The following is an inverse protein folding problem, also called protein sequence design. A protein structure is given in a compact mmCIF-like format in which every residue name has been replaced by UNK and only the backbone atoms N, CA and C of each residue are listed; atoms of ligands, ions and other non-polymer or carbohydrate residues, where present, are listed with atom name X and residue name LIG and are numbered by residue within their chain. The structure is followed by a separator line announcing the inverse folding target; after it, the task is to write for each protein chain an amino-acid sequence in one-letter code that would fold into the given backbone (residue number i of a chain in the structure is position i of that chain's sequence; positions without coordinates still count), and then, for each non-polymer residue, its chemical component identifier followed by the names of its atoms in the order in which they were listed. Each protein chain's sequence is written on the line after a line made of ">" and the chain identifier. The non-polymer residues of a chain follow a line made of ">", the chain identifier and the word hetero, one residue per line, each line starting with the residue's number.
data_IF_601611951677
#
_entry.id   IF_601611951677
#
_cell.length_a   1.000
_cell.length_b   1.000
_cell.length_c   1.000
_cell.angle_alpha   90.00
_cell.angle_beta   90.00
_cell.angle_gamma   90.00
#
_symmetry.space_group_name_H-M   'P 1'
#
loop_
_entity.id
_entity.type
_entity.pdbx_description
1 polymer ?
#
# COMPACT_ATOMS: atom_id res chain seq x y z
N UNK A 1 8.64 -18.34 16.15
CA UNK A 1 9.24 -16.91 16.52
C UNK A 1 9.24 -16.14 17.87
N UNK A 2 9.98 -15.83 18.50
CA UNK A 2 10.14 -15.36 19.63
C UNK A 2 9.29 -13.77 19.73
N UNK A 3 9.03 -13.02 20.90
CA UNK A 3 8.72 -12.10 21.13
C UNK A 3 9.54 -11.01 21.00
N UNK A 4 10.63 -11.22 21.34
CA UNK A 4 11.48 -10.07 21.07
C UNK A 4 11.99 -9.91 19.63
N UNK A 5 11.75 -11.18 18.37
CA UNK A 5 12.18 -10.96 17.43
C UNK A 5 10.59 -10.59 16.68
N UNK A 6 9.63 -10.68 17.40
CA UNK A 6 8.49 -9.82 16.42
C UNK A 6 8.60 -8.36 17.15
N UNK A 7 9.00 -7.84 18.32
CA UNK A 7 9.05 -6.75 18.59
C UNK A 7 10.27 -6.05 18.00
N UNK A 8 11.48 -6.70 17.39
CA UNK A 8 12.35 -6.14 16.44
C UNK A 8 11.94 -5.67 15.79
N UNK A 9 11.19 -6.71 14.90
CA UNK A 9 10.71 -6.41 13.54
C UNK A 9 9.47 -5.33 13.46
N UNK A 10 8.41 -5.40 14.17
CA UNK A 10 7.59 -3.94 14.63
C UNK A 10 8.62 -2.79 14.57
N UNK A 11 9.66 -2.68 14.84
CA UNK A 11 10.97 -1.69 15.10
C UNK A 11 10.96 -1.04 13.56
N UNK A 12 11.74 -2.09 12.99
CA UNK A 12 11.97 -2.23 11.46
C UNK A 12 10.93 -1.30 10.98
N UNK A 13 9.74 -2.37 10.87
CA UNK A 13 8.63 -1.79 10.03
C UNK A 13 8.27 -0.36 10.28
N UNK A 14 8.39 0.17 11.56
CA UNK A 14 8.05 1.14 12.12
C UNK A 14 8.73 2.67 11.15
N UNK A 15 10.16 2.32 10.71
CA UNK A 15 11.44 3.10 10.39
C UNK A 15 10.86 2.99 8.68
N UNK A 16 10.54 2.25 8.43
CA UNK A 16 9.50 2.00 6.80
C UNK A 16 8.63 2.99 6.73
N UNK A 17 7.68 3.38 7.70
CA UNK A 17 6.30 4.48 8.16
C UNK A 17 6.88 5.63 8.23
N UNK A 18 7.79 5.91 9.35
CA UNK A 18 8.09 7.08 9.99
C UNK A 18 9.18 7.75 9.21
N UNK A 19 10.22 7.33 8.12
CA UNK A 19 11.13 7.94 7.49
C UNK A 19 10.78 8.10 6.10
N UNK A 20 11.18 8.70 5.37
CA UNK A 20 11.19 9.06 3.61
C UNK A 20 12.21 8.44 3.18
N UNK A 21 12.36 8.27 1.55
CA UNK A 21 13.53 7.64 1.29
C UNK A 21 14.81 8.28 1.41
N UNK A 22 14.75 10.08 1.73
CA UNK A 22 15.87 10.63 2.17
C UNK A 22 16.44 10.45 3.79
N UNK A 23 15.56 9.24 4.66
CA UNK A 23 15.80 9.40 5.85
C UNK A 23 15.15 10.54 6.87
N UNK A 24 14.55 11.41 6.19
CA UNK A 24 13.49 12.45 7.17
C UNK A 24 12.66 11.43 7.93
N UNK A 25 11.97 12.54 9.10
CA UNK A 25 10.95 12.15 9.85
C UNK A 25 9.49 12.35 9.01
N UNK A 26 8.66 11.69 8.84
CA UNK A 26 7.59 11.71 8.39
C UNK A 26 6.59 11.42 9.63
N UNK A 27 5.69 12.98 9.45
CA UNK A 27 4.44 12.47 10.63
C UNK A 27 3.14 12.77 10.24
N UNK A 28 3.00 13.16 8.77
CA UNK A 28 1.98 12.82 8.09
C UNK A 28 1.69 11.33 7.59
N UNK A 29 1.30 10.56 8.63
CA UNK A 29 1.16 8.94 7.94
C UNK A 29 -0.21 8.66 6.64
N UNK A 30 0.03 7.97 6.32
CA UNK A 30 -0.69 8.04 4.57
C UNK A 30 -0.37 8.68 3.49
N UNK A 31 0.01 10.35 3.71
CA UNK A 31 0.35 11.01 2.66
C UNK A 31 0.91 10.65 1.67
N UNK A 32 0.82 10.86 0.40
CA UNK A 32 1.43 10.41 -0.77
C UNK A 32 2.62 11.05 -1.15
N UNK A 33 4.27 10.73 -1.20
CA UNK A 33 5.15 11.39 -1.64
C UNK A 33 4.95 11.27 -3.42
N UNK A 34 4.97 12.68 -4.00
CA UNK A 34 4.20 12.36 -5.27
C UNK A 34 5.75 12.18 -6.26
N UNK A 35 6.99 12.92 -5.22
CA UNK A 35 8.11 12.80 -6.31
C UNK A 35 8.17 11.39 -6.20
N UNK A 36 8.24 10.41 -5.54
CA UNK A 36 8.61 9.09 -5.12
C UNK A 36 7.65 8.55 -5.99
N UNK A 37 6.56 8.67 -5.86
CA UNK A 37 4.98 8.03 -7.35
C UNK A 37 5.50 8.34 -8.24
N UNK A 38 5.36 9.69 -8.58
CA UNK A 38 6.08 9.95 -10.06
C UNK A 38 7.62 9.07 -10.40
N UNK A 39 8.91 8.82 -9.54
CA UNK A 39 9.64 8.03 -10.08
C UNK A 39 9.26 6.56 -10.27
N UNK A 40 8.26 5.88 -9.21
CA UNK A 40 7.83 4.68 -9.53
C UNK A 40 7.29 4.94 -11.10
N UNK A 41 6.49 5.46 -11.37
CA UNK A 41 5.61 5.49 -12.70
C UNK A 41 6.48 5.37 -13.87
N UNK A 42 7.12 6.30 -13.60
CA UNK A 42 8.55 6.47 -14.53
C UNK A 42 9.58 5.11 -15.02
N UNK A 43 9.96 4.76 -13.68
CA UNK A 43 10.25 3.06 -13.83
C UNK A 43 9.45 2.38 -14.33
N UNK A 44 7.80 2.52 -14.30
CA UNK A 44 6.78 1.61 -14.63
C UNK A 44 6.70 1.43 -16.20
N UNK A 45 6.98 2.80 -16.52
CA UNK A 45 6.69 2.73 -18.18
C UNK A 45 7.93 2.14 -18.93
N UNK A 46 9.44 2.37 -18.11
CA UNK A 46 10.42 1.69 -18.91
C UNK A 46 10.86 0.41 -18.59
N UNK A 47 10.54 -0.67 -17.49
CA UNK A 47 10.81 -1.61 -17.83
C UNK A 47 9.34 -2.54 -17.30
N UNK A 48 8.11 -2.57 -17.11
CA UNK A 48 6.98 -2.52 -17.08
C UNK A 48 6.83 -3.49 -18.40
N UNK A 49 6.65 -4.62 -18.47
CA UNK A 49 6.52 -6.11 -19.85
C UNK A 49 4.84 -6.16 -19.51
N UNK A 50 4.07 -5.25 -20.63
CA UNK A 50 2.77 -6.12 -20.57
C UNK A 50 2.83 -7.09 -21.37
N UNK A 51 1.96 -8.39 -21.76
CA UNK A 51 1.67 -9.25 -22.96
C UNK A 51 1.26 -8.10 -23.56
N UNK A 52 -0.29 -7.51 -23.08
CA UNK A 52 -1.23 -6.79 -23.95
C UNK A 52 -0.96 -5.67 -24.31
N UNK A 53 -0.17 -5.43 -25.55
CA UNK A 53 0.13 -4.05 -26.45
C UNK A 53 -0.76 -2.93 -26.40
N UNK A 54 -2.26 -3.37 -26.30
CA UNK A 54 -3.11 -1.99 -25.47
C UNK A 54 -2.81 -1.40 -24.47
N UNK A 55 -2.61 -2.37 -23.68
CA UNK A 55 -2.14 -1.93 -22.08
C UNK A 55 -0.74 -1.55 -21.96
N UNK A 56 -0.06 -1.81 -22.89
CA UNK A 56 1.74 -1.42 -22.83
C UNK A 56 1.53 0.09 -23.42
N UNK A 57 0.88 0.11 -24.15
CA UNK A 57 0.03 1.85 -25.31
C UNK A 57 -0.57 2.80 -23.86
N UNK A 58 -1.80 2.14 -23.20
CA UNK A 58 -1.71 2.67 -22.25
C UNK A 58 -1.03 3.35 -20.86
N UNK A 59 -0.27 2.06 -20.67
CA UNK A 59 1.18 2.44 -19.70
C UNK A 59 1.99 3.94 -20.33
N UNK A 60 2.44 4.03 -21.03
CA UNK A 60 2.87 5.21 -21.52
C UNK A 60 2.51 6.53 -21.41
N UNK A 61 1.07 6.17 -21.42
CA UNK A 61 0.45 7.61 -21.42
C UNK A 61 -0.30 7.74 -19.64
N UNK A 62 0.52 6.95 -18.39
CA UNK A 62 -0.06 7.24 -17.31
C UNK A 62 0.23 8.76 -17.12
N UNK A 63 -0.37 8.82 -16.08
CA UNK A 63 -0.17 10.02 -15.24
C UNK A 63 -0.26 9.53 -13.90
N UNK A 64 0.44 10.55 -12.89
CA UNK A 64 -0.16 9.93 -10.67
C UNK A 64 -1.88 9.76 -11.35
N UNK A 65 -3.01 11.01 -11.26
CA UNK A 65 -4.42 10.84 -11.73
C UNK A 65 -4.73 9.49 -12.02
N UNK A 66 -3.72 8.69 -12.51
CA UNK A 66 -4.78 7.56 -13.40
C UNK A 66 -4.46 6.24 -11.80
N UNK A 67 -3.61 6.69 -11.06
CA UNK A 67 -3.20 5.28 -10.28
C UNK A 67 -3.37 5.99 -8.88
N UNK A 68 -3.85 7.71 -8.66
CA UNK A 68 -4.44 7.59 -7.06
C UNK A 68 -5.24 9.01 -7.10
N UNK A 69 -5.88 8.87 -5.65
CA UNK A 69 -6.94 10.09 -5.35
C UNK A 69 -6.02 10.32 -4.04
N UNK A 70 -5.65 11.56 -4.04
CA UNK A 70 -5.36 12.42 -2.95
C UNK A 70 -6.69 13.04 -2.02
N UNK A 71 -7.60 13.36 -2.72
CA UNK A 71 -8.35 14.13 -1.59
C UNK A 71 -8.63 13.73 -0.19
N UNK A 72 -8.86 12.07 -0.59
CA UNK A 72 -9.45 11.62 0.84
C UNK A 72 -8.61 12.31 2.41
N UNK A 73 -6.97 11.92 1.51
CA UNK A 73 -5.79 12.46 2.20
C UNK A 73 -5.59 13.68 2.80
N UNK A 74 -6.22 14.50 1.72
CA UNK A 74 -6.12 15.98 2.23
C UNK A 74 -6.85 16.52 3.00
N UNK A 75 -8.34 16.08 3.05
CA UNK A 75 -9.35 16.21 3.90
C UNK A 75 -8.84 15.46 5.39
N UNK A 76 -8.44 14.15 4.93
CA UNK A 76 -7.16 13.40 6.85
C UNK A 76 -6.69 14.53 7.36
N UNK A 77 -5.59 15.13 6.67
CA UNK A 77 -4.86 15.80 7.23
C UNK A 77 -5.17 17.13 7.44
N UNK A 78 -6.15 17.63 7.28
CA UNK A 78 -7.11 18.94 7.82
C UNK A 78 -7.75 18.58 8.84
N UNK A 79 -8.49 17.57 9.14
CA UNK A 79 -9.26 16.88 9.74
C UNK A 79 -8.26 17.28 11.46
N UNK A 80 -8.76 18.07 12.63
CA UNK A 80 -8.71 17.73 13.96
C UNK A 80 -9.11 16.85 14.84
N UNK A 81 -10.48 16.46 14.24
CA UNK A 81 -10.72 15.67 15.50
C UNK A 81 -11.30 14.21 14.82
N UNK A 82 -10.89 13.84 13.42
CA UNK A 82 -11.01 12.02 13.04
C UNK A 82 -12.54 12.25 12.73
N UNK A 83 -13.37 13.05 12.19
CA UNK A 83 -14.79 12.64 11.91
C UNK A 83 -14.58 13.55 10.56
N UNK A 84 -15.34 12.26 9.65
CA UNK A 84 -15.45 12.06 8.49
C UNK A 84 -16.44 12.17 7.94
N UNK A 85 -17.72 12.80 8.78
CA UNK A 85 -18.56 12.33 8.33
C UNK A 85 -19.70 11.12 8.21
N UNK A 86 -20.72 11.12 7.62
CA UNK A 86 -21.22 9.75 7.98
C UNK A 86 -20.75 8.63 6.71
N UNK A 87 -20.28 7.40 7.38
CA UNK A 87 -19.77 6.52 6.95
C UNK A 87 -20.54 5.80 5.40
N UNK A 88 -20.17 6.09 4.36
CA UNK A 88 -20.81 5.50 3.10
C UNK A 88 -21.34 3.50 3.67
N UNK A 89 -19.98 2.69 3.74
CA UNK A 89 -20.11 1.40 4.38
C UNK A 89 -19.48 1.47 5.81
N UNK A 90 -19.98 0.63 6.36
CA UNK A 90 -19.68 -0.17 7.66
C UNK A 90 -18.71 -1.22 7.90
N UNK A 91 -19.61 -2.28 7.49
CA UNK A 91 -18.38 -3.17 7.12
C UNK A 91 -17.38 -3.70 6.05
N UNK A 92 -16.16 -3.46 6.46
CA UNK A 92 -15.26 -3.76 4.95
C UNK A 92 -14.53 -4.53 5.32
N UNK A 93 -13.70 -4.97 4.54
CA UNK A 93 -13.07 -5.62 4.01
C UNK A 93 -11.67 -5.41 3.34
N UNK A 94 -10.48 -5.97 4.26
CA UNK A 94 -8.55 -5.46 3.49
C UNK A 94 -8.50 -6.67 2.76
N UNK A 95 -8.15 -6.90 1.87
CA UNK A 95 -7.03 -8.28 1.52
C UNK A 95 -5.61 -7.59 1.58
N UNK A 96 -4.69 -8.29 2.10
CA UNK A 96 -3.82 -8.37 2.25
C UNK A 96 -2.65 -8.63 1.28
N UNK A 97 -1.62 -8.27 0.95
CA UNK A 97 -0.94 -9.06 -0.51
C UNK A 97 -0.50 -10.30 -0.05
N UNK A 98 -0.08 -10.05 1.58
CA UNK A 98 0.66 -11.55 1.86
C UNK A 98 0.35 -12.46 2.72
N UNK A 99 0.82 -13.25 3.18
CA UNK A 99 0.24 -13.74 4.89
C UNK A 99 0.80 -12.74 5.97
N UNK A 100 0.09 -12.76 7.01
CA UNK A 100 0.49 -11.66 8.28
C UNK A 100 1.71 -12.40 8.46
N UNK A 101 2.14 -10.67 8.68
CA UNK A 101 3.89 -10.41 8.83
C UNK A 101 4.06 -8.92 9.32
N UNK A 102 5.13 -9.11 9.94
CA UNK A 102 5.44 -7.75 10.72
C UNK A 102 4.87 -6.54 9.80
N UNK A 103 5.25 -6.72 8.56
CA UNK A 103 4.81 -5.32 7.51
C UNK A 103 3.26 -5.31 7.74
N UNK A 104 1.96 -5.93 8.23
CA UNK A 104 1.10 -5.89 7.90
C UNK A 104 0.08 -5.70 9.55
N UNK A 105 1.33 -5.61 10.71
CA UNK A 105 0.97 -5.37 11.89
C UNK A 105 0.19 -4.35 12.20
N UNK A 106 0.53 -2.70 11.62
CA UNK A 106 -0.50 -2.07 11.76
C UNK A 106 -2.01 -2.36 11.79
N UNK A 107 -2.55 -2.88 10.69
CA UNK A 107 -4.25 -3.38 10.61
C UNK A 107 -4.61 -4.04 11.73
N UNK A 108 -3.87 -4.82 12.03
CA UNK A 108 -4.06 -5.96 13.54
C UNK A 108 -3.89 -5.41 14.97
N UNK A 109 -2.95 -4.95 14.39
CA UNK A 109 -2.92 -3.77 15.93
C UNK A 109 -3.78 -2.74 16.31
N UNK A 110 -4.70 -2.17 15.30
CA UNK A 110 -6.12 -0.90 14.98
C UNK A 110 -6.89 -1.77 15.08
N UNK A 111 -7.16 -2.98 15.33
CA UNK A 111 -8.49 -4.11 15.39
C UNK A 111 -7.97 -4.18 17.36
N UNK A 112 -7.33 -4.80 17.45
CA UNK A 112 -6.55 -4.99 18.46
C UNK A 112 -6.85 -4.29 19.95
N UNK A 113 -6.60 -2.98 19.28
CA UNK A 113 -7.27 -1.91 20.26
C UNK A 113 -8.19 -1.02 20.01
N UNK A 114 -9.27 -1.79 19.09
CA UNK A 114 -10.62 -1.20 19.20
C UNK A 114 -10.62 0.25 18.27
N UNK A 115 -9.51 0.90 17.36
CA UNK A 115 -9.32 1.94 16.52
C UNK A 115 -10.31 1.97 15.57
N UNK A 116 -10.67 0.43 15.20
CA UNK A 116 -12.03 0.96 13.98
C UNK A 116 -13.23 1.07 14.37
N UNK A 117 -13.35 0.09 16.16
CA UNK A 117 -14.74 -0.09 16.31
C UNK A 117 -14.76 1.77 16.98
N UNK A 118 -13.96 2.28 17.32
CA UNK A 118 -14.02 4.18 17.96
C UNK A 118 -14.67 4.78 16.47
N UNK A 119 -14.13 4.61 15.22
CA UNK A 119 -14.76 4.82 14.85
C UNK A 119 -15.47 4.58 13.47
N UNK A 120 -16.49 3.31 14.09
CA UNK A 120 -17.75 2.81 13.58
C UNK A 120 -17.61 2.31 12.33
N UNK A 121 -16.41 1.52 12.34
CA UNK A 121 -16.25 0.81 11.25
C UNK A 121 -15.87 -0.51 11.68
N UNK A 122 -16.71 -1.95 11.35
CA UNK A 122 -16.27 -3.38 11.00
C UNK A 122 -15.18 -4.02 10.17
N UNK A 123 -13.95 -3.99 10.41
CA UNK A 123 -12.73 -4.37 9.43
C UNK A 123 -12.97 -5.72 9.48
N UNK A 124 -12.59 -6.96 8.53
CA UNK A 124 -12.81 -7.70 8.30
C UNK A 124 -11.22 -7.61 7.65
N UNK A 125 -9.80 -8.14 8.24
CA UNK A 125 -8.62 -8.37 7.30
C UNK A 125 -8.53 -9.85 6.94
N UNK A 126 -8.44 -9.76 5.65
CA UNK A 126 -7.89 -11.06 4.93
C UNK A 126 -6.44 -11.37 4.41
N UNK A 127 -5.79 -12.39 5.03
CA UNK A 127 -4.58 -12.32 4.27
C UNK A 127 -4.26 -12.88 3.13
N UNK A 128 -3.21 -12.42 2.51
CA UNK A 128 -2.67 -12.77 1.14
C UNK A 128 -2.08 -13.98 1.11
N UNK A 129 -1.35 -13.87 -0.35
CA UNK A 129 -0.92 -15.22 -0.90
C UNK A 129 -0.47 -15.12 -2.30
N UNK A 130 0.54 -16.23 -3.00
CA UNK A 130 0.95 -16.14 -3.99
C UNK A 130 0.05 -16.51 -4.90
N UNK A 131 -1.44 -16.80 -4.64
CA UNK A 131 -2.22 -17.51 -5.43
C UNK A 131 -3.20 -16.54 -5.47
N UNK A 132 -3.30 -15.37 -4.66
CA UNK A 132 -4.09 -14.53 -4.18
C UNK A 132 -3.67 -13.15 -5.10
N UNK A 133 -5.09 -12.12 -5.78
CA UNK A 133 -4.56 -10.92 -6.59
C UNK A 133 -5.41 -9.90 -5.51
N UNK A 134 -4.83 -9.10 -4.49
CA UNK A 134 -5.69 -7.91 -3.91
C UNK A 134 -6.31 -7.63 -4.68
N UNK A 135 -5.61 -6.86 -6.16
CA UNK A 135 -5.98 -5.50 -7.23
C UNK A 135 -7.20 -6.30 -7.88
N UNK A 136 -7.41 -7.70 -8.17
CA UNK A 136 -8.52 -8.25 -9.00
C UNK A 136 -9.41 -8.61 -8.22
N UNK A 137 -9.24 -8.66 -6.69
CA UNK A 137 -10.43 -8.90 -5.33
C UNK A 137 -11.16 -7.54 -4.95
N UNK A 138 -10.06 -6.58 -5.07
CA UNK A 138 -10.83 -5.10 -5.12
C UNK A 138 -11.91 -4.85 -6.72
N UNK A 139 -10.95 -5.23 -7.43
CA UNK A 139 -11.76 -4.67 -9.19
C UNK A 139 -12.99 -5.39 -9.34
N UNK A 140 -13.29 -6.64 -8.73
CA UNK A 140 -14.64 -7.01 -9.23
C UNK A 140 -15.29 -7.15 -8.09
N UNK A 141 -15.52 -6.54 -6.61
CA UNK A 141 -15.75 -5.94 -5.91
C UNK A 141 -15.85 -7.23 -4.59
N UNK A 142 -15.06 -8.40 -4.87
CA UNK A 142 -15.10 -9.26 -3.71
C UNK A 142 -14.20 -8.43 -1.95
N UNK A 143 -13.91 -7.86 -2.06
CA UNK A 143 -13.19 -7.27 -1.38
C UNK A 143 -13.22 -5.77 -1.00
N UNK A 144 -13.43 -4.61 -0.32
CA UNK A 144 -13.76 -3.10 -0.38
C UNK A 144 -11.76 -2.66 -0.44
N UNK A 145 -11.04 -2.84 -0.04
CA UNK A 145 -9.80 -2.39 0.19
C UNK A 145 -8.87 -3.73 -0.33
N UNK A 146 -7.52 -3.29 -0.75
CA UNK A 146 -6.17 -3.87 -1.20
C UNK A 146 -5.07 -3.08 -0.49
N UNK A 147 -4.25 -4.01 -0.09
CA UNK A 147 -2.68 -4.12 0.41
C UNK A 147 -1.73 -4.02 -1.02
N UNK A 148 -1.39 -3.65 -2.04
CA UNK A 148 -0.46 -3.28 -3.12
C UNK A 148 0.51 -2.49 -3.19
N UNK A 149 1.80 -2.78 -4.28
CA UNK A 149 2.60 -2.20 -4.39
C UNK A 149 2.31 -1.43 -5.48
N UNK A 150 2.49 0.17 -5.81
CA UNK A 150 2.51 1.59 -6.71
C UNK A 150 2.65 0.64 -7.86
N UNK A 151 3.67 0.11 -8.05
CA UNK A 151 4.18 -0.85 -9.51
C UNK A 151 2.69 -1.86 -10.36
N UNK A 152 2.32 -2.59 -9.24
CA UNK A 152 1.09 -3.48 -9.18
C UNK A 152 0.04 -2.91 -9.63
N UNK A 153 -0.39 -1.61 -8.91
CA UNK A 153 -1.65 -0.84 -8.77
C UNK A 153 -1.13 -0.60 -10.53
N UNK A 154 0.14 0.42 -10.75
CA UNK A 154 0.08 0.80 -12.45
C UNK A 154 -0.17 -0.23 -13.49
N UNK A 155 0.55 -1.25 -13.36
CA UNK A 155 0.35 -2.66 -13.89
C UNK A 155 -1.51 -3.24 -14.37
N UNK A 156 -2.09 -3.65 -12.91
CA UNK A 156 -3.66 -3.51 -13.22
C UNK A 156 -4.15 -2.70 -14.09
N UNK A 157 -4.09 -1.26 -13.54
CA UNK A 157 -4.75 0.04 -14.17
C UNK A 157 -4.92 -0.02 -15.83
N UNK A 158 -3.00 -0.21 -16.02
CA UNK A 158 -2.95 -0.49 -17.71
C UNK A 158 -3.88 -1.43 -18.22
N UNK A 159 -4.21 -2.58 -17.47
CA UNK A 159 -5.44 -3.74 -17.63
C UNK A 159 -6.53 -3.54 -17.46
N UNK A 160 -6.84 -2.46 -17.23
CA UNK A 160 -8.28 -2.00 -17.30
C UNK A 160 -8.96 -1.75 -15.75
N UNK A 161 -8.36 -2.37 -14.44
CA UNK A 161 -8.77 -2.54 -13.55
C UNK A 161 -9.41 -1.03 -13.05
N UNK A 162 -9.33 -0.21 -13.43
CA UNK A 162 -10.14 1.14 -12.89
C UNK A 162 -9.54 1.39 -10.92
N UNK A 163 -8.90 1.10 -10.37
CA UNK A 163 -8.35 1.37 -9.06
C UNK A 163 -8.00 2.54 -8.85
N UNK A 164 -8.03 3.17 -7.52
CA UNK A 164 -6.79 4.01 -7.08
C UNK A 164 -6.26 4.21 -5.89
N UNK A 165 -4.93 4.43 -6.19
CA UNK A 165 -4.03 4.61 -4.39
C UNK A 165 -4.78 5.52 -3.31
N UNK A 166 -5.59 5.53 -2.34
CA UNK A 166 -5.83 6.05 -1.63
C UNK A 166 -5.30 6.49 -0.53
N UNK A 167 -3.95 6.22 0.01
CA UNK A 167 -3.06 6.09 1.34
C UNK A 167 -1.81 5.91 0.80
N UNK A 168 -0.45 6.46 1.24
CA UNK A 168 0.78 5.84 1.01
C UNK A 168 1.31 5.55 2.77
N UNK A 169 1.07 3.96 3.00
CA UNK A 169 1.31 3.58 4.50
C UNK A 169 2.86 3.59 4.82
N UNK A 170 3.53 3.16 3.84
CA UNK A 170 5.06 2.95 3.71
C UNK A 170 5.62 3.85 3.04
N UNK A 171 6.52 5.06 3.40
CA UNK A 171 7.33 5.57 2.74
C UNK A 171 8.35 5.88 2.04
N UNK A 172 8.77 4.20 2.30
CA UNK A 172 10.00 3.56 1.65
C UNK A 172 10.00 2.06 1.50
N UNK A 173 10.57 1.66 0.78
CA UNK A 173 9.85 0.31 0.21
C UNK A 173 11.50 -0.48 1.39
N UNK A 174 10.61 -1.63 1.86
CA UNK A 174 11.22 -2.70 2.14
C UNK A 174 11.89 -3.57 1.68
N UNK A 175 11.41 -3.48 0.08
CA UNK A 175 12.53 -3.89 -0.56
C UNK A 175 13.71 -4.11 -0.78
N UNK A 176 14.51 -5.57 -0.52
CA UNK A 176 16.18 -5.43 -0.60
C UNK A 176 16.66 -6.70 -1.47
N UNK A 177 17.42 -6.33 -2.51
CA UNK A 177 18.46 -6.69 -3.04
C UNK A 177 19.13 -7.99 -2.33
N UNK A 178 18.99 -9.26 -2.26
CA UNK A 178 20.11 -9.84 -1.23
C UNK A 178 21.05 -11.00 -2.52
N UNK A 179 22.31 -10.94 -2.00
CA UNK A 179 22.97 -11.65 -2.47
C UNK A 179 23.88 -12.64 -1.58
N UNK A 180 24.63 -13.80 -2.02
CA UNK A 180 24.63 -14.59 -0.98
C UNK A 180 26.31 -14.25 -0.76
N UNK A 181 26.96 -13.94 0.53
CA UNK A 181 27.76 -13.03 1.16
C UNK A 181 28.88 -14.28 0.48
N UNK A 182 29.01 -15.69 0.73
CA UNK A 182 30.34 -16.57 0.40
C UNK A 182 30.88 -16.23 -1.49
N UNK A 183 29.88 -16.17 -2.10
CA UNK A 183 30.10 -15.79 -3.58
C UNK A 183 30.08 -14.22 -3.94
N UNK A 184 30.53 -13.42 -3.10
CA UNK A 184 30.33 -12.24 -3.39
C UNK A 184 32.20 -11.78 -3.53
N UNK A 185 32.55 -11.52 -4.79
CA UNK A 185 33.70 -10.95 -5.08
C UNK A 185 33.49 -9.09 -5.55
N UNK A 186 34.27 -8.68 -5.20
CA UNK A 186 34.18 -6.88 -4.96
C UNK A 186 34.77 -6.47 -6.56
#
# INVERSE_FOLDING_TARGET
>A
VSSDHQLYMAKEVAKLVTTDTKGNTVDNYGNMDEEAMQQTLDLCKKYVQLDDSSASSKLEGFTLDDIRDTQYIDEANKSTDGKFGNLEKTDVTIQLKWLPQAQFMGYYVAQAKGYYDEVGLKVTITPGGGDISETTAVSNGTVDFGVTWVANLTSANAGGMELLEIAQVYQRSGLELVYKKDLFTK
#
